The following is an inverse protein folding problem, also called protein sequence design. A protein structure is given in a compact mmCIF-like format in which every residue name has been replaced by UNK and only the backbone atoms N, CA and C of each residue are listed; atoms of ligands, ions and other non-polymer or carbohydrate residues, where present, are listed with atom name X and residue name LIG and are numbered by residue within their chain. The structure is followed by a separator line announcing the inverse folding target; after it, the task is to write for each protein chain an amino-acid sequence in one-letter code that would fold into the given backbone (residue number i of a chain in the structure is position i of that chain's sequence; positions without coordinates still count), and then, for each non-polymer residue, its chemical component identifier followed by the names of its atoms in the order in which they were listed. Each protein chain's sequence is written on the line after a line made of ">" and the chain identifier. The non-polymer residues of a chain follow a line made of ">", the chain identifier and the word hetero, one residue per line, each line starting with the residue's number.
data_IF_796006249563
#
_entry.id   IF_796006249563
#
_cell.length_a   1.000
_cell.length_b   1.000
_cell.length_c   1.000
_cell.angle_alpha   90.00
_cell.angle_beta   90.00
_cell.angle_gamma   90.00
#
_symmetry.space_group_name_H-M   'P 1'
#
loop_
_entity.id
_entity.type
_entity.pdbx_description
1 polymer ?
#
# COMPACT_ATOMS: atom_id res chain seq x y z
N UNK A 1 27.65 -2.47 -17.24
CA UNK A 1 26.65 -3.34 -17.12
C UNK A 1 25.58 -2.64 -18.32
N UNK A 2 24.36 -3.37 -18.88
CA UNK A 2 23.94 -2.73 -20.34
C UNK A 2 22.97 -2.41 -19.36
N UNK A 3 22.39 -1.24 -19.82
CA UNK A 3 20.55 -1.05 -19.49
C UNK A 3 19.91 -0.65 -20.48
N UNK A 4 18.87 -1.19 -20.69
CA UNK A 4 18.15 -1.08 -21.72
C UNK A 4 17.01 -0.34 -21.59
N UNK A 5 16.10 0.67 -22.15
CA UNK A 5 14.94 1.43 -21.97
C UNK A 5 14.09 0.89 -22.97
N UNK A 6 12.39 0.86 -22.91
CA UNK A 6 11.46 0.65 -23.67
C UNK A 6 10.68 1.89 -23.05
N UNK A 7 10.20 2.68 -24.06
CA UNK A 7 8.86 3.59 -24.15
C UNK A 7 7.58 2.80 -23.41
N UNK A 8 7.40 1.96 -23.14
CA UNK A 8 5.83 1.05 -22.86
C UNK A 8 6.49 -0.22 -22.11
N UNK A 9 6.38 -1.21 -21.27
CA UNK A 9 6.70 -2.08 -20.69
C UNK A 9 6.16 -3.36 -21.51
N UNK A 10 5.28 -2.94 -22.15
CA UNK A 10 4.75 -4.44 -23.37
C UNK A 10 5.39 -4.13 -24.60
N UNK A 11 6.78 -3.54 -24.47
CA UNK A 11 7.51 -2.97 -26.07
C UNK A 11 8.24 -4.30 -25.69
N UNK A 12 8.76 -5.13 -24.22
CA UNK A 12 9.57 -5.39 -23.73
C UNK A 12 9.49 -7.02 -24.72
N UNK A 13 10.69 -7.36 -25.66
CA UNK A 13 10.54 -8.62 -26.20
C UNK A 13 10.07 -10.08 -24.74
N UNK A 14 9.76 -10.96 -24.62
CA UNK A 14 9.55 -12.03 -23.76
C UNK A 14 10.98 -12.94 -23.95
N UNK A 15 11.61 -12.59 -25.01
CA UNK A 15 12.73 -13.48 -24.84
C UNK A 15 14.03 -12.48 -24.32
N UNK A 16 13.65 -11.32 -23.93
CA UNK A 16 14.49 -10.17 -23.28
C UNK A 16 14.65 -10.43 -21.68
N UNK A 17 13.12 -11.13 -21.53
CA UNK A 17 12.95 -11.27 -19.77
C UNK A 17 13.53 -12.62 -19.00
N UNK A 18 14.60 -12.28 -18.17
CA UNK A 18 15.07 -13.49 -17.74
C UNK A 18 14.79 -13.42 -16.11
N UNK A 19 13.82 -12.67 -15.75
CA UNK A 19 13.47 -12.50 -13.83
C UNK A 19 12.62 -13.40 -13.88
N UNK A 20 12.46 -14.08 -13.89
CA UNK A 20 10.82 -15.05 -13.38
C UNK A 20 9.86 -15.06 -12.24
N UNK A 21 10.44 -14.12 -11.50
CA UNK A 21 9.93 -13.56 -10.18
C UNK A 21 9.23 -12.57 -10.42
N UNK A 22 9.08 -11.66 -11.39
CA UNK A 22 8.87 -10.39 -11.86
C UNK A 22 8.50 -10.39 -13.58
N UNK A 23 7.09 -9.60 -13.40
CA UNK A 23 6.70 -8.83 -14.53
C UNK A 23 7.81 -7.37 -15.22
N UNK A 24 7.37 -7.46 -16.38
CA UNK A 24 7.98 -5.94 -16.81
C UNK A 24 7.21 -4.75 -16.56
N UNK A 25 5.79 -5.25 -16.06
CA UNK A 25 5.25 -4.14 -15.61
C UNK A 25 5.32 -3.83 -14.27
N UNK A 26 5.38 -5.12 -13.13
CA UNK A 26 6.14 -4.46 -12.01
C UNK A 26 7.29 -3.62 -11.83
N UNK A 27 8.02 -3.42 -12.61
CA UNK A 27 9.39 -2.68 -12.75
C UNK A 27 9.06 -1.55 -13.50
N UNK A 28 7.88 -1.47 -14.43
CA UNK A 28 7.72 0.12 -15.28
C UNK A 28 7.34 1.25 -14.30
N UNK A 29 7.37 2.24 -14.75
CA UNK A 29 6.77 3.30 -14.45
C UNK A 29 5.61 3.53 -14.22
N UNK A 30 5.08 4.02 -13.01
CA UNK A 30 3.97 3.74 -12.85
C UNK A 30 2.77 5.32 -13.32
N UNK A 31 3.83 5.54 -13.66
CA UNK A 31 2.92 7.21 -14.23
C UNK A 31 3.32 7.24 -15.86
N UNK A 32 3.91 6.46 -16.31
CA UNK A 32 4.03 6.58 -17.97
C UNK A 32 4.36 5.40 -18.46
N UNK A 33 4.27 4.06 -17.82
CA UNK A 33 4.66 2.61 -18.43
C UNK A 33 5.42 2.16 -18.98
N UNK A 34 6.62 3.35 -19.37
CA UNK A 34 8.13 3.00 -19.89
C UNK A 34 8.64 2.41 -18.61
N UNK A 35 9.59 1.20 -19.21
CA UNK A 35 10.41 0.83 -18.08
C UNK A 35 12.13 1.05 -18.90
N UNK A 36 13.40 1.16 -17.43
CA UNK A 36 14.35 1.22 -17.92
C UNK A 36 14.70 -0.11 -17.00
N UNK A 37 15.80 -1.31 -18.04
CA UNK A 37 15.82 -2.39 -17.33
C UNK A 37 17.38 -2.12 -17.30
N UNK A 38 18.35 -2.31 -15.89
CA UNK A 38 19.45 -2.47 -15.52
C UNK A 38 19.61 -3.70 -14.92
N UNK A 39 20.33 -4.40 -16.09
CA UNK A 39 20.24 -6.09 -15.83
C UNK A 39 21.01 -6.43 -14.27
N UNK A 40 22.07 -5.26 -13.97
CA UNK A 40 22.50 -6.10 -12.50
C UNK A 40 21.91 -5.77 -11.27
N UNK A 41 20.72 -4.34 -11.49
CA UNK A 41 19.69 -4.19 -10.37
C UNK A 41 18.77 -5.67 -10.85
N UNK A 42 18.43 -5.85 -11.64
CA UNK A 42 17.67 -6.87 -11.44
C UNK A 42 17.81 -8.14 -11.25
N UNK A 43 19.15 -8.50 -11.92
CA UNK A 43 19.77 -9.96 -10.74
C UNK A 43 19.78 -10.26 -9.82
N UNK A 44 20.17 -8.66 -8.90
CA UNK A 44 20.72 -8.97 -7.61
C UNK A 44 19.57 -8.88 -6.93
N UNK A 45 17.72 -8.68 -7.51
CA UNK A 45 16.89 -8.23 -7.14
C UNK A 45 16.11 -9.69 -7.13
N UNK A 46 16.24 -10.52 -8.26
CA UNK A 46 15.85 -12.09 -8.48
C UNK A 46 16.49 -12.63 -7.15
N UNK A 47 18.00 -12.51 -7.34
CA UNK A 47 18.54 -13.00 -6.09
C UNK A 47 18.23 -12.58 -4.47
N UNK A 48 17.74 -11.73 -4.40
CA UNK A 48 17.24 -11.29 -3.26
C UNK A 48 15.57 -12.11 -2.63
N UNK A 49 14.62 -11.94 -3.70
CA UNK A 49 14.00 -12.67 -4.08
C UNK A 49 13.80 -14.64 -3.83
N UNK A 50 15.00 -14.85 -4.08
CA UNK A 50 14.98 -16.08 -4.10
C UNK A 50 15.63 -16.68 -2.32
N UNK A 51 16.64 -15.17 -1.70
CA UNK A 51 16.71 -15.81 -0.62
C UNK A 51 16.14 -15.64 0.57
N UNK A 52 15.32 -15.12 0.09
CA UNK A 52 14.33 -14.45 0.92
C UNK A 52 13.24 -15.58 0.83
N UNK A 53 12.88 -16.47 -0.05
CA UNK A 53 11.80 -17.51 -0.33
C UNK A 53 10.34 -16.72 -0.59
N UNK A 54 10.55 -15.70 -0.68
CA UNK A 54 8.59 -14.94 -0.22
C UNK A 54 8.96 -13.85 -1.19
N UNK A 55 7.13 -13.73 -1.66
CA UNK A 55 7.41 -12.44 -2.67
C UNK A 55 7.94 -11.45 -2.00
N UNK A 56 8.77 -10.72 -3.50
CA UNK A 56 9.11 -9.43 -3.05
C UNK A 56 7.52 -7.93 -3.97
N UNK A 57 7.04 -7.59 -2.87
CA UNK A 57 5.45 -6.66 -3.19
C UNK A 57 6.53 -5.51 -4.05
N UNK A 58 6.43 -5.19 -5.27
CA UNK A 58 7.13 -3.89 -5.79
C UNK A 58 6.28 -2.81 -5.99
N UNK A 59 6.35 -1.90 -4.94
CA UNK A 59 5.70 -0.94 -5.27
C UNK A 59 6.48 0.70 -5.92
N UNK A 60 7.38 0.26 -7.00
CA UNK A 60 8.29 1.32 -7.12
C UNK A 60 9.49 0.19 -8.16
N UNK A 61 9.39 0.94 -9.15
CA UNK A 61 10.67 0.27 -10.22
C UNK A 61 11.11 1.43 -10.43
N UNK A 62 11.36 1.56 -11.95
CA UNK A 62 11.75 2.70 -12.47
C UNK A 62 10.78 3.77 -12.13
N UNK A 63 10.97 4.92 -12.49
CA UNK A 63 10.72 6.12 -12.27
C UNK A 63 11.23 7.29 -13.39
N UNK A 64 10.02 7.66 -14.79
CA UNK A 64 10.35 8.56 -15.78
C UNK A 64 10.60 9.80 -15.00
N UNK A 65 11.45 10.61 -15.82
CA UNK A 65 11.89 11.88 -15.25
C UNK A 65 10.71 12.63 -14.86
N UNK A 66 9.89 12.80 -15.40
CA UNK A 66 8.09 13.48 -15.35
C UNK A 66 7.76 12.99 -14.10
N UNK A 67 7.60 11.54 -13.63
CA UNK A 67 6.74 10.91 -12.74
C UNK A 67 7.25 11.47 -11.78
N UNK A 68 8.91 10.98 -11.82
CA UNK A 68 9.61 11.21 -10.37
C UNK A 68 9.79 12.88 -9.51
N UNK A 69 9.25 13.73 -10.06
CA UNK A 69 9.41 15.03 -10.50
C UNK A 69 7.93 15.33 -9.84
N UNK A 70 6.56 14.48 -10.38
CA UNK A 70 5.67 14.83 -9.75
C UNK A 70 5.06 13.80 -8.47
N UNK A 71 5.90 12.81 -8.06
CA UNK A 71 6.05 11.94 -6.78
C UNK A 71 6.87 12.71 -5.93
N UNK A 72 7.84 14.23 -5.79
CA UNK A 72 8.56 15.06 -5.27
C UNK A 72 9.85 13.73 -4.96
N UNK A 73 10.32 13.32 -5.88
CA UNK A 73 11.81 12.37 -6.21
C UNK A 73 12.80 13.40 -6.17
N UNK A 74 13.34 12.84 -5.41
CA UNK A 74 15.60 13.63 -5.70
C UNK A 74 15.64 13.88 -6.93
N UNK A 75 16.19 14.69 -7.79
CA UNK A 75 16.99 15.06 -8.20
C UNK A 75 17.83 13.93 -9.28
N UNK A 76 18.49 13.53 -8.28
CA UNK A 76 19.22 12.03 -8.62
C UNK A 76 18.87 11.00 -8.37
N UNK A 77 17.76 10.75 -8.45
CA UNK A 77 16.99 9.48 -7.74
C UNK A 77 17.42 8.47 -8.69
N UNK A 78 17.89 7.06 -7.96
CA UNK A 78 17.67 5.91 -8.58
C UNK A 78 17.17 5.08 -9.04
N UNK A 79 15.84 5.78 -8.64
CA UNK A 79 14.70 5.09 -9.98
C UNK A 79 14.79 5.61 -11.18
N UNK A 80 15.60 6.84 -11.10
CA UNK A 80 15.31 7.72 -12.63
C UNK A 80 16.78 6.76 -13.21
N UNK A 81 17.38 5.98 -13.10
CA UNK A 81 18.65 4.81 -13.60
C UNK A 81 18.18 2.79 -14.07
N UNK A 82 17.28 2.89 -12.99
CA UNK A 82 16.22 1.65 -13.02
C UNK A 82 17.13 0.93 -12.21
N UNK A 83 17.79 1.57 -11.07
CA UNK A 83 18.55 0.85 -10.11
C UNK A 83 18.01 0.92 -8.93
N UNK A 84 16.86 1.00 -8.64
CA UNK A 84 16.47 1.14 -7.17
C UNK A 84 14.78 0.55 -7.24
N UNK A 85 14.28 0.09 -6.30
CA UNK A 85 13.25 -0.57 -5.80
C UNK A 85 12.79 -0.48 -4.38
N UNK A 86 11.31 -0.06 -4.36
CA UNK A 86 10.42 0.28 -2.89
C UNK A 86 9.90 -1.32 -2.57
N UNK A 87 10.13 -1.67 -1.69
CA UNK A 87 9.62 -3.22 -1.53
C UNK A 87 8.96 -2.80 0.05
N UNK A 88 7.47 -3.24 -0.25
CA UNK A 88 6.47 -3.15 0.86
C UNK A 88 7.18 -3.86 1.55
N UNK A 89 6.63 -3.65 3.03
CA UNK A 89 7.44 -3.88 4.32
C UNK A 89 6.18 -5.00 4.87
N UNK A 90 5.09 -5.42 4.60
CA UNK A 90 3.86 -5.80 4.84
C UNK A 90 4.01 -7.38 4.79
N UNK A 91 4.92 -8.14 4.30
CA UNK A 91 5.01 -9.45 4.29
C UNK A 91 6.26 -10.08 4.43
N UNK A 92 7.48 -9.11 4.62
CA UNK A 92 9.18 -9.28 5.25
C UNK A 92 8.84 -8.58 6.63
N UNK A 93 9.97 -9.36 7.89
CA UNK A 93 10.44 -8.31 9.18
C UNK A 93 11.83 -7.37 7.94
N UNK A 94 11.99 -6.36 8.41
CA UNK A 94 12.38 -5.59 7.50
C UNK A 94 13.88 -5.27 8.29
N UNK A 95 14.46 -5.83 9.43
CA UNK A 95 15.84 -6.02 9.85
C UNK A 95 16.18 -7.58 8.53
N UNK A 96 15.47 -8.61 8.98
CA UNK A 96 16.06 -9.96 7.90
C UNK A 96 16.11 -9.30 6.53
N UNK A 97 15.37 -8.24 6.41
CA UNK A 97 15.37 -7.95 4.36
C UNK A 97 16.07 -7.08 4.78
N UNK A 98 16.81 -6.15 4.87
CA UNK A 98 17.68 -5.28 4.89
C UNK A 98 18.98 -5.92 5.06
N UNK A 99 19.16 -6.75 5.54
CA UNK A 99 20.36 -7.82 6.16
C UNK A 99 20.37 -8.86 4.90
N UNK A 100 18.82 -9.40 3.88
CA UNK A 100 19.49 -9.91 3.03
C UNK A 100 19.84 -9.35 1.08
N UNK A 101 18.90 -8.14 1.29
CA UNK A 101 19.00 -7.27 0.52
C UNK A 101 20.65 -6.28 0.35
N UNK A 102 21.59 -6.45 1.81
CA UNK A 102 22.80 -5.97 1.29
C UNK A 102 23.79 -7.55 1.30
N UNK A 103 23.37 -8.62 1.59
CA UNK A 103 23.84 -9.64 1.22
C UNK A 103 23.63 -9.69 -0.23
N UNK A 104 22.87 -9.63 -1.41
CA UNK A 104 22.99 -9.69 -2.38
C UNK A 104 23.54 -8.30 -3.44
N UNK A 105 23.86 -7.23 -2.42
CA UNK A 105 24.85 -6.57 -3.26
C UNK A 105 23.79 -5.05 -3.31
N UNK A 106 22.77 -4.82 -2.88
CA UNK A 106 22.06 -3.34 -2.55
C UNK A 106 23.23 -2.49 -1.23
N UNK A 107 23.09 -1.30 -1.73
CA UNK A 107 23.88 -0.49 -0.65
C UNK A 107 23.33 0.70 -0.69
N UNK A 108 22.58 0.92 -0.92
CA UNK A 108 21.53 2.45 -0.52
C UNK A 108 20.35 1.36 0.00
N UNK A 109 19.67 2.45 1.31
CA UNK A 109 18.92 1.82 2.37
C UNK A 109 17.60 3.09 2.87
N UNK A 110 16.67 2.80 2.08
CA UNK A 110 15.67 3.82 2.94
C UNK A 110 14.38 3.33 3.23
N UNK A 111 13.93 3.69 5.06
CA UNK A 111 13.20 3.12 5.16
C UNK A 111 11.70 4.65 5.87
N UNK A 112 10.71 3.84 5.32
CA UNK A 112 9.19 4.55 5.48
C UNK A 112 8.64 4.04 5.88
N UNK A 113 8.12 3.67 7.43
CA UNK A 113 7.40 2.67 8.21
C UNK A 113 6.42 3.41 7.88
N UNK A 114 5.73 4.63 7.74
CA UNK A 114 4.42 5.66 7.83
C UNK A 114 3.79 4.75 6.22
N UNK A 115 4.76 5.05 5.82
CA UNK A 115 4.15 4.19 4.26
C UNK A 115 4.52 3.15 3.70
N UNK A 116 4.95 1.93 4.65
CA UNK A 116 4.62 0.38 4.95
C UNK A 116 5.86 0.16 4.07
N UNK A 117 7.11 0.81 3.52
CA UNK A 117 8.35 0.43 2.50
C UNK A 117 9.86 0.61 2.82
N UNK A 118 10.28 -0.67 2.49
CA UNK A 118 12.05 -0.03 2.27
C UNK A 118 12.34 0.23 0.75
N UNK A 119 13.17 1.19 0.69
CA UNK A 119 13.56 1.39 -0.45
C UNK A 119 14.93 0.94 -0.44
N UNK A 120 15.79 0.48 -1.59
CA UNK A 120 16.61 -0.54 -2.24
C UNK A 120 17.26 0.05 -3.18
N UNK A 121 18.88 0.05 -3.27
CA UNK A 121 19.14 0.89 -4.57
C UNK A 121 21.03 0.18 -4.76
N UNK A 122 21.62 0.53 -5.63
CA UNK A 122 23.02 0.35 -6.52
C UNK A 122 23.57 1.73 -6.37
N UNK A 123 23.24 2.61 -5.43
CA UNK A 123 23.96 3.79 -5.27
C UNK A 123 25.21 3.77 -4.12
N UNK A 124 26.20 4.91 -4.11
CA UNK A 124 26.96 4.70 -2.70
C UNK A 124 25.98 4.19 -1.52
N UNK A 125 27.03 3.61 -0.72
CA UNK A 125 26.66 2.80 0.83
C UNK A 125 26.06 4.09 1.63
N UNK A 126 24.32 3.78 2.03
CA UNK A 126 23.82 5.15 2.92
C UNK A 126 22.74 4.42 2.92
N UNK A 127 22.22 5.15 4.58
CA UNK A 127 21.20 4.55 5.12
C UNK A 127 20.00 5.91 5.36
N UNK A 128 18.77 6.13 5.39
CA UNK A 128 18.19 6.95 5.65
C UNK A 128 16.79 7.04 6.06
N UNK A 129 16.08 8.00 6.90
CA UNK A 129 14.73 7.56 7.34
C UNK A 129 14.46 6.79 8.43
N UNK A 130 13.25 6.84 9.04
CA UNK A 130 12.65 6.45 10.31
C UNK A 130 13.00 4.86 10.08
N UNK A 131 14.10 4.12 11.34
CA UNK A 131 13.50 2.67 11.24
C UNK A 131 12.23 2.02 11.75
N UNK A 132 11.72 1.13 11.16
CA UNK A 132 10.94 -0.06 11.15
C UNK A 132 10.89 -0.15 13.01
N UNK A 133 9.99 0.64 13.61
CA UNK A 133 9.48 -0.24 14.75
C UNK A 133 9.39 -2.14 15.10
N UNK A 134 10.53 -2.74 16.05
CA UNK A 134 9.94 -3.91 16.32
C UNK A 134 8.82 -4.44 16.34
N UNK A 135 8.83 -5.39 15.28
CA UNK A 135 7.16 -6.04 15.35
C UNK A 135 7.41 -7.08 16.05
N UNK A 136 6.48 -7.32 17.26
CA UNK A 136 6.13 -8.13 18.39
C UNK A 136 5.85 -9.23 17.49
N UNK A 137 5.32 -9.83 16.67
CA UNK A 137 4.84 -11.37 15.75
C UNK A 137 5.11 -10.66 14.37
N UNK A 138 6.23 -11.69 13.60
CA UNK A 138 6.72 -11.58 12.28
C UNK A 138 4.95 -11.00 11.00
N UNK A 139 4.18 -11.83 12.00
CA UNK A 139 3.11 -11.90 10.55
C UNK A 139 1.89 -11.00 11.47
N UNK A 140 1.09 -10.55 11.07
CA UNK A 140 -0.22 -9.74 11.41
C UNK A 140 -0.74 -11.25 11.24
N UNK A 141 -1.65 -11.81 12.40
CA UNK A 141 -2.25 -13.16 12.45
C UNK A 141 -3.14 -12.87 10.99
N UNK A 142 -3.43 -14.07 10.17
CA UNK A 142 -4.77 -14.04 9.46
C UNK A 142 -5.56 -14.21 10.02
N UNK A 143 -6.96 -13.05 9.83
CA UNK A 143 -7.77 -13.48 10.62
C UNK A 143 -8.53 -14.63 9.93
N UNK A 144 -8.51 -15.87 10.53
CA UNK A 144 -9.52 -17.02 9.99
C UNK A 144 -10.86 -16.31 9.11
N UNK A 145 -11.10 -16.37 7.76
CA UNK A 145 -12.14 -16.16 7.14
C UNK A 145 -13.12 -16.38 8.08
N UNK A 146 -14.00 -15.46 7.92
CA UNK A 146 -15.56 -15.03 8.65
C UNK A 146 -16.13 -17.13 8.49
N UNK A 147 -16.04 -17.20 7.29
CA UNK A 147 -16.49 -18.35 6.57
C UNK A 147 -16.38 -19.79 7.29
N UNK A 148 -14.93 -19.65 8.44
CA UNK A 148 -14.54 -20.83 9.31
C UNK A 148 -15.36 -20.69 10.33
N UNK A 149 -14.97 -19.67 11.21
CA UNK A 149 -16.38 -19.53 12.48
C UNK A 149 -17.40 -20.22 12.29
N UNK A 150 -18.16 -20.30 11.08
CA UNK A 150 -19.79 -20.70 10.99
C UNK A 150 -20.34 -22.27 10.81
N UNK A 151 -18.56 -22.77 10.45
CA UNK A 151 -18.73 -24.11 10.51
C UNK A 151 -18.47 -24.60 12.13
N UNK A 152 -17.74 -24.43 12.95
CA UNK A 152 -17.48 -24.85 13.83
C UNK A 152 -18.88 -24.38 15.13
N UNK A 153 -19.60 -23.27 14.88
CA UNK A 153 -20.94 -23.12 15.36
C UNK A 153 -21.97 -23.52 14.98
N UNK A 154 -22.09 -24.85 13.61
CA UNK A 154 -22.91 -25.55 13.03
C UNK A 154 -22.72 -26.59 13.37
N UNK A 155 -21.75 -27.38 13.72
CA UNK A 155 -20.95 -28.59 14.35
C UNK A 155 -21.85 -29.17 15.84
N UNK A 156 -21.78 -27.98 16.44
CA UNK A 156 -21.68 -27.95 18.19
C UNK A 156 -23.88 -28.14 18.40
N UNK A 157 -24.35 -28.22 17.13
CA UNK A 157 -25.65 -28.49 17.80
C UNK A 157 -26.46 -29.06 16.52
N UNK A 158 -25.53 -29.98 16.26
CA UNK A 158 -26.20 -31.29 15.60
C UNK A 158 -26.82 -32.62 16.31
N UNK A 159 -27.09 -32.37 17.09
CA UNK A 159 -28.02 -33.41 17.64
C UNK A 159 -29.43 -33.74 17.71
N UNK A 160 -30.10 -33.89 16.69
CA UNK A 160 -31.84 -34.51 17.05
C UNK A 160 -32.37 -33.86 15.86
N UNK A 161 -33.03 -34.76 14.87
CA UNK A 161 -34.64 -34.49 14.20
C UNK A 161 -35.01 -33.75 14.21
N UNK A 162 -35.10 -33.20 12.32
CA UNK A 162 -35.76 -32.94 11.33
C UNK A 162 -37.27 -32.46 11.80
N UNK A 163 -37.86 -31.61 11.33
CA UNK A 163 -39.19 -30.68 11.85
C UNK A 163 -40.14 -29.83 12.38
N UNK A 164 -40.55 -28.99 11.10
CA UNK A 164 -41.70 -27.81 11.47
C UNK A 164 -40.93 -26.55 12.29
N UNK A 165 -40.81 -25.66 11.55
CA UNK A 165 -41.01 -24.45 11.91
C UNK A 165 -42.18 -23.73 13.15
N UNK A 166 -41.81 -23.34 13.76
CA UNK A 166 -42.49 -22.82 15.27
C UNK A 166 -41.71 -21.41 15.73
N UNK A 167 -41.88 -20.48 14.72
CA UNK A 167 -41.77 -18.94 15.66
C UNK A 167 -42.31 -18.89 17.05
N UNK A 168 -41.13 -19.17 17.91
CA UNK A 168 -41.68 -18.94 19.32
C UNK A 168 -41.86 -17.53 19.77
N UNK A 169 -42.33 -17.43 20.84
CA UNK A 169 -42.05 -15.57 21.08
C UNK A 169 -40.25 -14.87 21.35
N UNK A 170 -39.42 -16.04 22.07
CA UNK A 170 -38.43 -15.86 22.12
C UNK A 170 -37.76 -15.92 20.69
N UNK A 171 -38.12 -16.03 19.48
CA UNK A 171 -37.76 -15.46 18.75
C UNK A 171 -37.85 -14.41 18.58
N UNK A 172 -39.02 -13.77 18.60
CA UNK A 172 -39.26 -12.13 18.06
C UNK A 172 -38.40 -11.45 19.65
N UNK A 173 -38.31 -12.17 20.83
CA UNK A 173 -37.60 -11.00 21.37
C UNK A 173 -35.88 -10.68 21.46
N UNK A 174 -35.59 -11.83 21.04
CA UNK A 174 -34.08 -11.62 20.67
C UNK A 174 -33.62 -10.74 19.87
N UNK A 175 -34.59 -10.57 18.77
CA UNK A 175 -34.43 -9.65 17.73
C UNK A 175 -34.86 -8.45 17.55
N UNK A 176 -35.51 -7.97 18.76
CA UNK A 176 -35.62 -6.85 19.37
C UNK A 176 -35.26 -6.09 20.41
N UNK A 177 -34.31 -6.93 20.86
CA UNK A 177 -33.65 -6.66 22.02
C UNK A 177 -32.48 -6.56 21.31
N UNK A 178 -31.64 -6.89 19.89
CA UNK A 178 -30.37 -6.25 19.05
C UNK A 178 -31.27 -5.25 18.33
N UNK A 179 -32.41 -5.34 18.31
CA UNK A 179 -32.75 -3.76 17.62
C UNK A 179 -32.55 -2.35 18.33
N UNK A 180 -33.20 -2.92 19.91
CA UNK A 180 -33.32 -1.75 20.50
C UNK A 180 -32.10 -1.07 21.10
N UNK A 181 -31.32 -1.78 21.39
CA UNK A 181 -29.53 -1.85 21.56
C UNK A 181 -28.70 -0.91 20.90
N UNK A 182 -28.92 -1.15 19.21
CA UNK A 182 -28.17 -0.72 18.09
C UNK A 182 -29.08 1.02 17.81
N UNK A 183 -30.38 0.90 18.17
CA UNK A 183 -30.87 2.38 18.15
C UNK A 183 -30.40 3.09 19.38
N UNK A 184 -30.49 2.68 20.66
CA UNK A 184 -30.43 3.44 21.66
C UNK A 184 -28.83 3.97 21.44
N UNK A 185 -27.64 3.28 21.17
CA UNK A 185 -26.68 3.41 20.73
C UNK A 185 -26.45 4.99 19.94
N UNK A 186 -26.93 4.80 18.73
CA UNK A 186 -26.97 5.59 17.39
C UNK A 186 -27.66 6.88 17.59
N UNK A 187 -29.13 6.89 17.69
CA UNK A 187 -29.93 8.04 18.10
C UNK A 187 -29.49 9.12 18.81
N UNK A 188 -28.84 9.08 20.08
CA UNK A 188 -27.84 10.63 20.69
C UNK A 188 -27.14 10.77 19.94
N UNK A 189 -26.51 9.98 18.93
CA UNK A 189 -25.37 11.07 17.66
C UNK A 189 -25.90 11.18 16.65
N UNK A 190 -27.20 11.26 16.21
CA UNK A 190 -27.52 11.79 15.07
C UNK A 190 -27.54 13.26 14.81
N UNK A 191 -27.49 14.37 15.86
CA UNK A 191 -27.57 15.63 16.14
C UNK A 191 -26.28 15.64 16.02
N UNK A 192 -25.28 15.53 16.37
CA UNK A 192 -24.10 15.57 16.17
C UNK A 192 -22.92 16.03 14.73
N UNK A 193 -23.45 14.32 14.18
CA UNK A 193 -23.48 14.33 12.78
C UNK A 193 -23.75 15.18 11.75
N UNK A 194 -25.05 15.65 12.18
CA UNK A 194 -25.35 16.99 11.03
C UNK A 194 -25.16 18.08 11.62
N UNK A 195 -24.60 18.31 12.71
CA UNK A 195 -23.41 19.40 13.37
C UNK A 195 -22.29 19.56 12.54
N UNK A 196 -21.69 18.58 12.78
CA UNK A 196 -20.52 17.87 11.78
C UNK A 196 -20.57 18.51 10.23
N UNK A 197 -21.83 17.64 9.88
CA UNK A 197 -21.65 17.88 8.33
C UNK A 197 -21.84 19.19 7.68
N UNK A 198 -22.55 20.11 8.66
CA UNK A 198 -22.55 21.69 8.57
C UNK A 198 -20.81 22.08 8.82
N UNK A 199 -20.57 21.82 9.48
CA UNK A 199 -19.10 22.55 10.16
C UNK A 199 -18.37 21.90 8.84
N UNK A 200 -18.28 20.98 8.33
CA UNK A 200 -17.34 20.76 7.12
C UNK A 200 -17.73 21.65 6.07
N UNK A 201 -19.02 21.97 5.29
CA UNK A 201 -19.40 22.80 4.62
C UNK A 201 -19.18 23.88 4.63
N UNK A 202 -19.09 24.46 5.31
CA UNK A 202 -18.50 25.99 5.96
C UNK A 202 -17.14 26.20 5.49
N UNK A 203 -16.44 25.38 6.87
CA UNK A 203 -15.04 25.22 6.57
C UNK A 203 -14.48 25.33 4.86
N UNK A 204 -14.95 24.20 4.46
CA UNK A 204 -14.65 24.36 2.79
C UNK A 204 -15.29 25.52 2.23
N UNK A 205 -16.34 26.05 2.67
CA UNK A 205 -16.57 27.21 1.65
C UNK A 205 -15.54 28.23 2.06
N UNK A 206 -14.75 28.77 3.08
CA UNK A 206 -13.98 29.51 4.07
C UNK A 206 -12.89 29.50 2.94
N UNK A 207 -12.31 28.08 2.49
CA UNK A 207 -10.73 27.72 2.32
C UNK A 207 -11.49 28.20 0.80
N UNK A 208 -12.60 28.01 0.19
CA UNK A 208 -12.87 28.41 -1.37
C UNK A 208 -12.49 30.05 -1.61
N UNK A 209 -13.11 30.61 -0.58
CA UNK A 209 -13.39 31.99 -0.29
C UNK A 209 -11.74 32.44 -0.32
N UNK A 210 -11.16 32.14 0.50
CA UNK A 210 -9.72 32.50 0.64
C UNK A 210 -9.17 32.44 -0.37
N UNK A 211 -9.08 30.98 -1.54
CA UNK A 211 -8.48 31.09 -2.37
C UNK A 211 -8.50 31.81 -3.50
N UNK A 212 -10.21 32.04 -3.82
CA UNK A 212 -10.61 33.20 -4.64
C UNK A 212 -10.13 34.39 -4.11
N UNK A 213 -10.22 34.59 -2.95
CA UNK A 213 -9.17 36.48 -2.48
C UNK A 213 -8.34 36.32 -3.01
N UNK A 214 -7.29 35.89 -2.58
CA UNK A 214 -5.70 35.33 -2.92
C UNK A 214 -5.71 35.58 -3.84
N UNK A 215 -6.49 34.89 -5.29
CA UNK A 215 -6.26 34.83 -6.69
C UNK A 215 -6.46 35.75 -7.33
N UNK A 216 -7.34 36.66 -6.34
CA UNK A 216 -8.02 38.57 -7.06
C UNK A 216 -6.96 38.98 -6.65
N UNK A 217 -6.32 39.06 -5.54
CA UNK A 217 -5.16 39.86 -4.94
C UNK A 217 -3.49 39.52 -5.72
N UNK A 218 -3.69 38.42 -6.18
CA UNK A 218 -2.47 38.69 -6.88
C UNK A 218 -2.47 38.99 -8.17
N UNK A 219 -3.71 38.90 -8.96
CA UNK A 219 -3.94 39.43 -9.65
C UNK A 219 -4.21 41.05 -9.91
N UNK A 220 -4.66 41.65 -8.93
CA UNK A 220 -4.01 42.93 -8.67
C UNK A 220 -2.96 43.70 -8.59
N UNK A 221 -2.01 42.66 -8.16
CA UNK A 221 -0.50 43.22 -7.77
C UNK A 221 0.19 42.86 -9.01
N UNK A 222 -0.22 42.13 -9.71
CA UNK A 222 0.24 42.21 -10.87
C UNK A 222 1.26 40.89 -11.25
N UNK A 223 1.37 39.89 -9.95
CA UNK A 223 2.28 39.02 -10.13
C UNK A 223 1.99 37.66 -10.25
N UNK A 224 2.39 37.43 -11.73
CA UNK A 224 2.01 36.23 -12.46
C UNK A 224 3.35 35.17 -12.19
#
# INVERSE_FOLDING_TARGET
>A
MPTTTYAHFRDVPEAAWRWPSFSPAEIACRGTGAIKINTEAMDKLQSLRNRLGKPLIVRSGYRSPSHNRAVGGAPASKHMLGTAFDIAMSNHDPVAFAEAARAVGFLGFGTYPRSGFMHIDLGPARSWGEPFAPRATPFVPELAPAREVLADSRTLKGGGAAGIATVGAAGVEVAQDVLAETQSSILPLVPYLDTLRWVFIAVALIGIAVAIHARIDDWKRGQR
#
